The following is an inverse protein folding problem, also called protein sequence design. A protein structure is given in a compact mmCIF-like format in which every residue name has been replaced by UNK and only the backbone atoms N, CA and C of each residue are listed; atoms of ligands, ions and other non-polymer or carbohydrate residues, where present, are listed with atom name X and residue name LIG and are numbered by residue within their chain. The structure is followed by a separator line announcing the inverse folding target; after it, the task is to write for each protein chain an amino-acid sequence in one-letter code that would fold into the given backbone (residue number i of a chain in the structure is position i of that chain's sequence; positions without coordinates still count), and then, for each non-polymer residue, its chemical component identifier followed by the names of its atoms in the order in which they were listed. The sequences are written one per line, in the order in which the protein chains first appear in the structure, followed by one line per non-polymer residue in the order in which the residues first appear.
data_IF_051943520702
#
_entry.id   IF_051943520702
#
_cell.length_a   1.000
_cell.length_b   1.000
_cell.length_c   1.000
_cell.angle_alpha   90.00
_cell.angle_beta   90.00
_cell.angle_gamma   90.00
#
_symmetry.space_group_name_H-M   'P 1'
#
loop_
_entity.id
_entity.type
_entity.pdbx_description
1 polymer ?
#
# COMPACT_ATOMS: atom_id res chain seq x y z
N UNK A 1 -6.80 20.77 20.22
CA UNK A 1 -6.78 19.16 19.47
C UNK A 1 -6.84 20.09 18.00
N UNK A 2 -5.95 20.99 16.91
CA UNK A 2 -6.65 20.50 15.82
C UNK A 2 -6.81 19.80 15.00
N UNK A 3 -8.12 20.25 14.71
CA UNK A 3 -8.74 18.64 13.38
C UNK A 3 -7.49 18.33 12.67
N UNK A 4 -6.70 17.30 12.49
CA UNK A 4 -5.58 17.05 10.97
C UNK A 4 -6.45 17.10 10.00
N UNK A 5 -6.70 18.59 9.02
CA UNK A 5 -7.43 18.91 8.00
C UNK A 5 -7.02 18.23 6.89
N UNK A 6 -7.87 17.87 6.22
CA UNK A 6 -7.31 17.00 5.10
C UNK A 6 -6.61 17.69 3.76
N UNK A 7 -6.08 17.23 3.04
CA UNK A 7 -5.16 17.65 2.06
C UNK A 7 -6.41 18.77 1.24
N UNK A 8 -7.76 18.06 1.46
CA UNK A 8 -8.91 18.96 0.53
C UNK A 8 -9.17 20.17 1.21
N UNK A 9 -8.93 20.04 2.53
CA UNK A 9 -9.45 21.00 3.25
C UNK A 9 -8.17 22.11 3.15
N UNK A 10 -7.06 21.90 3.45
CA UNK A 10 -6.09 22.45 2.99
C UNK A 10 -6.03 23.35 1.93
N UNK A 11 -6.72 21.99 0.74
CA UNK A 11 -6.98 22.82 -0.35
C UNK A 11 -7.76 24.20 -0.68
N UNK A 12 -9.06 23.66 -0.35
CA UNK A 12 -10.10 24.54 0.05
C UNK A 12 -9.94 25.81 0.67
N UNK A 13 -9.05 26.00 1.77
CA UNK A 13 -8.65 27.32 2.45
C UNK A 13 -7.91 27.79 1.45
N UNK A 14 -7.02 27.57 0.87
CA UNK A 14 -6.16 27.93 -0.08
C UNK A 14 -6.84 28.55 -1.37
N UNK A 15 -7.39 27.76 -1.97
CA UNK A 15 -8.36 27.85 -3.29
C UNK A 15 -9.92 28.26 -3.85
N UNK A 16 -10.08 28.03 -2.60
CA UNK A 16 -11.72 27.98 -2.44
C UNK A 16 -12.49 27.41 -2.21
N UNK A 17 -13.82 26.98 -2.77
CA UNK A 17 -14.97 26.18 -2.37
C UNK A 17 -14.70 24.86 -3.04
N UNK A 18 -15.27 23.79 -1.96
CA UNK A 18 -14.70 22.13 -2.63
C UNK A 18 -15.52 21.69 -3.71
N UNK A 19 -16.50 22.38 -4.27
CA UNK A 19 -17.18 21.46 -5.37
C UNK A 19 -16.83 22.80 -6.49
N UNK A 20 -15.51 23.97 -6.59
CA UNK A 20 -15.39 24.59 -7.33
C UNK A 20 -13.62 23.50 -7.28
N UNK A 21 -13.01 22.74 -6.38
CA UNK A 21 -12.03 22.36 -6.78
C UNK A 21 -12.39 20.50 -7.39
N UNK A 22 -13.51 20.36 -7.32
CA UNK A 22 -13.94 19.38 -7.97
C UNK A 22 -14.06 19.25 -9.37
N UNK A 23 -14.34 20.51 -9.88
CA UNK A 23 -14.92 21.06 -10.89
C UNK A 23 -13.69 21.73 -11.98
N UNK A 24 -12.27 21.96 -11.07
CA UNK A 24 -11.59 22.76 -11.52
C UNK A 24 -10.39 21.70 -12.50
N UNK A 25 -10.08 22.22 -13.46
CA UNK A 25 -8.40 21.81 -13.81
C UNK A 25 -8.09 22.60 -13.21
N UNK A 26 -7.50 21.88 -11.83
CA UNK A 26 -6.19 22.75 -11.18
C UNK A 26 -5.10 23.22 -12.35
N UNK A 27 -4.55 24.35 -12.03
CA UNK A 27 -3.30 24.18 -13.17
C UNK A 27 -2.02 23.79 -12.30
N UNK A 28 -1.18 23.46 -13.36
CA UNK A 28 -0.29 22.65 -13.16
C UNK A 28 1.02 23.19 -11.92
N UNK A 29 0.51 24.53 -11.96
CA UNK A 29 1.73 24.73 -10.70
C UNK A 29 0.46 24.96 -9.37
N UNK A 30 -0.81 24.83 -9.48
CA UNK A 30 -1.38 24.32 -8.00
C UNK A 30 -1.10 22.77 -7.65
N UNK A 31 -1.27 22.25 -8.42
CA UNK A 31 -0.81 20.61 -8.43
C UNK A 31 0.58 20.85 -7.92
N UNK A 32 1.95 21.00 -8.48
CA UNK A 32 2.97 21.77 -7.53
C UNK A 32 3.11 21.97 -6.43
N UNK A 33 2.32 23.02 -5.82
CA UNK A 33 2.24 23.29 -4.66
C UNK A 33 1.61 22.24 -3.74
N UNK A 34 0.53 21.07 -4.52
CA UNK A 34 0.45 19.65 -3.68
C UNK A 34 1.21 18.95 -3.10
N UNK A 35 2.05 18.70 -4.29
CA UNK A 35 3.21 17.97 -4.58
C UNK A 35 4.42 18.23 -3.95
N UNK A 36 4.46 19.31 -3.48
CA UNK A 36 5.45 20.46 -2.75
C UNK A 36 7.12 20.65 -3.69
N UNK A 37 6.48 21.01 -5.01
CA UNK A 37 7.37 21.24 -6.11
C UNK A 37 7.66 20.05 -6.88
N UNK A 38 7.43 18.49 -6.61
CA UNK A 38 7.69 17.55 -7.17
C UNK A 38 7.57 18.00 -8.97
N UNK A 39 8.46 17.01 -9.98
CA UNK A 39 8.30 17.38 -11.09
C UNK A 39 7.17 16.49 -11.43
N UNK A 40 6.43 17.20 -12.51
CA UNK A 40 4.97 16.14 -13.15
C UNK A 40 5.65 15.98 -14.84
N UNK A 41 4.95 14.89 -14.75
CA UNK A 41 4.91 14.88 -16.40
C UNK A 41 3.56 14.66 -17.40
N UNK A 42 2.90 16.07 -17.53
CA UNK A 42 1.27 15.61 -17.82
C UNK A 42 1.38 14.52 -19.44
N UNK A 43 0.29 13.73 -19.08
CA UNK A 43 -0.24 12.48 -20.27
C UNK A 43 -1.36 13.31 -21.05
N UNK A 44 -1.45 13.02 -22.45
CA UNK A 44 -2.42 13.31 -22.86
C UNK A 44 -3.98 12.88 -22.94
N UNK A 45 -4.32 12.05 -21.59
CA UNK A 45 -5.58 11.64 -20.99
C UNK A 45 -5.41 12.61 -19.71
N UNK A 46 -4.68 13.69 -19.70
CA UNK A 46 -5.11 14.35 -18.44
C UNK A 46 -4.19 13.67 -17.09
N UNK A 47 -3.88 11.90 -17.35
CA UNK A 47 -3.07 11.80 -15.80
C UNK A 47 -1.56 12.66 -15.90
N UNK A 48 -0.78 12.26 -14.44
CA UNK A 48 0.07 12.93 -14.72
C UNK A 48 1.10 11.73 -14.26
N UNK A 49 2.35 11.26 -14.28
CA UNK A 49 3.98 10.44 -14.08
C UNK A 49 4.75 11.44 -13.01
N UNK A 50 4.74 11.31 -11.61
CA UNK A 50 5.33 12.25 -10.76
C UNK A 50 6.71 11.61 -10.70
N UNK A 51 7.82 12.71 -10.66
CA UNK A 51 9.22 12.25 -10.70
C UNK A 51 9.57 12.27 -9.49
N UNK A 52 10.10 11.50 -8.59
CA UNK A 52 9.69 11.54 -7.03
C UNK A 52 8.96 10.76 -6.06
N UNK A 53 9.22 10.92 -4.71
CA UNK A 53 8.61 10.12 -3.87
C UNK A 53 7.18 11.03 -3.64
N UNK A 54 6.24 10.88 -3.85
CA UNK A 54 4.40 11.58 -2.99
C UNK A 54 4.20 10.97 -1.88
N UNK A 55 4.12 12.13 -1.07
CA UNK A 55 3.63 11.90 0.27
C UNK A 55 2.11 12.26 0.48
N UNK A 56 1.21 11.41 0.93
CA UNK A 56 -0.53 11.99 1.45
C UNK A 56 -0.24 10.88 2.75
N UNK A 57 0.48 11.02 3.09
CA UNK A 57 0.40 10.44 5.01
C UNK A 57 -0.02 10.97 5.93
N UNK A 58 -1.26 10.52 6.89
CA UNK A 58 -1.71 11.38 8.05
C UNK A 58 -2.39 12.47 7.26
N UNK A 59 -3.19 12.65 6.10
CA UNK A 59 -3.97 13.73 5.83
C UNK A 59 -5.35 13.30 5.98
N UNK A 60 -6.22 12.62 7.22
CA UNK A 60 -7.21 12.45 7.74
C UNK A 60 -8.01 11.84 6.14
N UNK A 61 -7.79 11.72 5.00
CA UNK A 61 -8.44 11.17 4.09
C UNK A 61 -9.10 9.68 4.29
N UNK A 62 -9.91 9.97 3.77
CA UNK A 62 -11.01 8.75 3.34
C UNK A 62 -10.92 8.40 2.34
N UNK A 63 -10.68 8.66 1.29
CA UNK A 63 -10.38 8.27 -0.56
C UNK A 63 -9.21 8.60 -0.83
N UNK A 64 -8.44 8.28 -1.80
CA UNK A 64 -7.42 8.99 -2.11
C UNK A 64 -8.58 9.97 -3.73
N UNK A 65 -9.50 9.25 -3.93
CA UNK A 65 -9.96 9.98 -5.04
C UNK A 65 -10.48 11.54 -4.70
N UNK A 66 -10.57 11.80 -3.38
CA UNK A 66 -10.34 13.36 -2.89
C UNK A 66 -9.22 14.33 -3.35
N UNK A 67 -8.12 13.47 -3.59
CA UNK A 67 -7.02 14.24 -4.12
C UNK A 67 -7.36 14.72 -5.59
N UNK A 68 -6.69 15.70 -5.78
CA UNK A 68 -7.21 16.89 -7.45
C UNK A 68 -6.60 16.26 -8.24
N UNK A 69 -5.51 15.12 -8.03
CA UNK A 69 -4.32 14.79 -8.98
C UNK A 69 -4.67 13.35 -9.85
N UNK A 70 -5.01 13.53 -10.68
CA UNK A 70 -4.99 11.87 -11.57
C UNK A 70 -3.38 10.94 -11.45
N UNK A 71 -2.81 10.56 -10.24
CA UNK A 71 -1.56 9.86 -11.04
C UNK A 71 -1.27 8.70 -11.46
N UNK A 72 -0.87 8.78 -12.35
CA UNK A 72 -0.72 7.43 -13.58
C UNK A 72 0.33 6.37 -12.76
N UNK A 73 1.55 7.16 -12.39
CA UNK A 73 2.50 6.86 -12.61
C UNK A 73 3.61 7.19 -11.43
N UNK A 74 4.21 7.05 -10.45
CA UNK A 74 4.99 7.35 -9.20
C UNK A 74 6.52 6.39 -9.70
N UNK A 75 8.01 7.62 -10.00
CA UNK A 75 8.62 6.92 -9.84
C UNK A 75 9.83 6.78 -8.68
N UNK A 76 9.10 7.38 -7.55
CA UNK A 76 9.62 7.19 -6.45
C UNK A 76 8.50 6.40 -5.55
N UNK A 77 8.46 6.60 -4.04
CA UNK A 77 7.46 5.82 -3.21
C UNK A 77 6.42 6.56 -3.23
N UNK A 78 5.16 5.81 -2.99
CA UNK A 78 3.91 6.52 -2.71
C UNK A 78 3.60 6.24 -1.64
N UNK A 79 3.55 7.16 -0.65
CA UNK A 79 2.89 6.82 0.75
C UNK A 79 1.52 7.38 0.91
N UNK A 80 0.53 6.75 1.35
CA UNK A 80 -1.30 7.39 1.99
C UNK A 80 -1.34 6.46 3.42
N UNK A 81 -0.28 5.97 3.87
CA UNK A 81 -0.27 5.76 5.34
C UNK A 81 -0.83 6.61 6.19
N UNK A 82 -1.33 5.64 7.26
CA UNK A 82 -2.02 6.46 8.78
C UNK A 82 -3.36 7.73 8.25
N UNK A 83 -3.81 7.04 7.79
CA UNK A 83 -5.22 7.58 6.84
C UNK A 83 -6.36 7.13 7.50
N UNK A 84 -7.48 6.83 6.83
CA UNK A 84 -9.06 6.37 6.73
C UNK A 84 -9.59 5.79 5.63
N UNK A 85 -8.52 5.65 4.70
CA UNK A 85 -8.92 4.87 3.75
C UNK A 85 -9.46 3.54 4.09
N UNK A 86 -10.77 3.18 3.13
CA UNK A 86 -11.15 1.72 3.12
C UNK A 86 -11.02 1.28 1.87
N UNK A 87 -10.61 1.55 0.76
CA UNK A 87 -10.05 0.98 -0.40
C UNK A 87 -8.74 1.85 -0.83
N UNK A 88 -8.15 1.84 -1.99
CA UNK A 88 -7.27 2.79 -2.97
C UNK A 88 -7.60 3.09 -4.49
N UNK A 89 -8.77 3.07 -4.36
CA UNK A 89 -9.31 3.41 -5.62
C UNK A 89 -8.63 4.85 -5.73
N UNK A 90 -8.09 5.46 -7.02
CA UNK A 90 -7.03 6.55 -7.35
C UNK A 90 -5.63 6.70 -6.59
N UNK A 91 -5.72 5.59 -6.56
CA UNK A 91 -3.78 5.17 -6.07
C UNK A 91 -3.02 4.81 -7.65
N UNK A 92 -1.34 4.99 -7.71
CA UNK A 92 -1.34 5.04 -9.18
C UNK A 92 -1.15 3.49 -9.50
N UNK A 93 -0.97 3.58 -11.23
CA UNK A 93 -1.30 2.49 -11.53
C UNK A 93 -0.11 1.23 -11.63
N UNK A 94 1.36 2.51 -11.22
CA UNK A 94 3.08 1.71 -10.59
C UNK A 94 3.17 2.86 -10.01
N UNK A 95 4.15 2.19 -9.34
CA UNK A 95 4.89 2.99 -8.42
C UNK A 95 6.44 1.88 -8.24
N UNK A 96 7.70 2.81 -8.75
CA UNK A 96 8.85 2.27 -8.99
C UNK A 96 9.65 2.12 -7.85
N UNK A 97 9.26 2.76 -6.59
CA UNK A 97 9.75 2.93 -5.16
C UNK A 97 8.73 1.92 -4.61
N UNK A 98 8.64 2.33 -3.19
CA UNK A 98 7.73 1.17 -1.99
C UNK A 98 6.24 2.19 -2.31
N UNK A 99 5.44 1.17 -2.11
CA UNK A 99 3.99 1.64 -1.75
C UNK A 99 3.46 1.34 -0.65
N UNK A 100 3.26 2.36 0.29
CA UNK A 100 2.67 2.75 1.95
C UNK A 100 1.02 2.51 1.85
N UNK A 101 0.95 1.98 2.75
CA UNK A 101 -0.83 2.24 2.50
C UNK A 101 -1.23 1.54 4.47
N UNK A 102 -0.36 1.39 5.40
CA UNK A 102 -0.69 0.50 6.49
C UNK A 102 -1.42 2.00 7.27
N UNK A 103 -1.67 1.43 8.63
CA UNK A 103 -2.79 1.82 9.54
C UNK A 103 -3.52 2.68 8.92
N UNK A 104 -4.48 1.94 8.26
CA UNK A 104 -5.74 2.62 7.23
C UNK A 104 -6.99 1.65 7.96
N UNK A 105 -8.13 2.15 7.08
CA UNK A 105 -9.69 1.03 7.64
C UNK A 105 -9.13 0.08 6.18
N UNK A 106 -8.63 -0.50 5.41
CA UNK A 106 -8.80 -0.87 4.00
C UNK A 106 -9.23 -2.50 4.67
N UNK A 107 -10.45 -2.78 3.89
CA UNK A 107 -10.82 -4.26 4.11
C UNK A 107 -10.53 -4.91 2.70
N UNK A 108 -10.21 -4.58 2.04
CA UNK A 108 -9.85 -4.46 0.55
C UNK A 108 -8.93 -4.31 -0.53
N UNK A 109 -7.37 -5.11 -0.78
CA UNK A 109 -6.34 -4.05 -1.52
C UNK A 109 -7.08 -3.54 -2.79
N UNK A 110 -8.29 -3.21 -3.51
CA UNK A 110 -8.82 -3.11 -4.41
C UNK A 110 -8.26 -1.34 -4.72
N UNK A 111 -7.82 -0.96 -5.99
CA UNK A 111 -7.27 -0.11 -6.01
C UNK A 111 -5.83 0.23 -6.06
N UNK A 112 -5.27 -1.09 -5.85
CA UNK A 112 -3.24 -1.19 -5.77
C UNK A 112 -2.47 -0.87 -6.86
N UNK A 113 -1.63 -0.14 -6.71
CA UNK A 113 -0.73 -0.13 -8.02
C UNK A 113 -0.45 -1.60 -8.55
N UNK A 114 -0.67 -2.27 -9.88
CA UNK A 114 -0.08 -3.14 -10.80
C UNK A 114 1.12 -3.92 -10.20
N UNK A 115 2.21 -2.84 -10.11
CA UNK A 115 3.11 -3.13 -10.09
C UNK A 115 4.09 -2.17 -9.11
N UNK A 116 4.62 -2.93 -7.88
CA UNK A 116 5.43 -2.36 -6.95
C UNK A 116 7.03 -2.30 -6.92
N UNK A 117 7.84 -1.78 -7.09
CA UNK A 117 9.51 -1.65 -7.15
C UNK A 117 10.38 -2.06 -5.78
N UNK A 118 9.42 -1.27 -5.36
CA UNK A 118 10.39 -1.72 -3.65
C UNK A 118 9.43 -2.49 -2.63
N UNK A 119 9.08 -1.63 -1.79
CA UNK A 119 8.77 -2.72 -0.58
C UNK A 119 6.82 -2.15 -0.66
N UNK A 120 6.30 -3.20 -0.15
CA UNK A 120 4.42 -2.84 -0.50
C UNK A 120 3.88 -3.51 1.17
N UNK A 121 3.78 -1.84 1.96
CA UNK A 121 3.31 -2.19 3.06
C UNK A 121 1.54 -2.31 3.42
N UNK A 122 0.80 -3.18 3.84
CA UNK A 122 -0.42 -3.07 4.04
C UNK A 122 -0.22 -3.60 5.51
N UNK A 123 0.05 -3.41 6.35
CA UNK A 123 -0.04 -3.69 8.02
C UNK A 123 -0.63 -3.08 8.73
N UNK A 124 -1.78 -3.37 9.72
CA UNK A 124 -2.26 -2.43 10.59
C UNK A 124 -3.74 -2.46 10.07
N UNK A 125 -4.97 -3.04 9.05
CA UNK A 125 -5.55 -2.75 8.74
C UNK A 125 -7.04 -3.86 8.80
N UNK A 126 -8.02 -4.20 8.02
CA UNK A 126 -8.86 -5.20 8.54
C UNK A 126 -8.63 -5.80 7.16
N UNK A 127 -7.88 -6.03 6.38
CA UNK A 127 -7.57 -7.33 5.26
C UNK A 127 -8.46 -8.65 6.12
N UNK A 128 -9.41 -8.97 5.26
CA UNK A 128 -9.72 -10.73 4.82
C UNK A 128 -8.90 -11.61 3.92
N UNK A 129 -9.01 -10.52 2.96
CA UNK A 129 -8.18 -11.66 2.19
C UNK A 129 -6.72 -10.82 1.15
N UNK A 130 -5.77 -10.83 0.50
CA UNK A 130 -4.94 -10.35 -0.16
C UNK A 130 -5.14 -10.31 -1.06
N UNK A 131 -6.62 -10.42 -1.61
CA UNK A 131 -7.15 -10.69 -3.21
C UNK A 131 -7.14 -8.94 -3.67
N UNK A 132 -6.57 -8.63 -4.86
CA UNK A 132 -5.88 -7.22 -5.39
C UNK A 132 -4.54 -6.88 -5.34
N UNK A 133 -3.59 -7.41 -4.30
CA UNK A 133 -2.36 -7.21 -4.21
C UNK A 133 -1.55 -7.37 -5.60
N UNK A 134 -0.39 -6.21 -5.66
CA UNK A 134 0.14 -6.58 -6.81
C UNK A 134 0.80 -8.06 -7.08
N UNK A 135 0.97 -8.29 -8.12
CA UNK A 135 1.36 -10.03 -8.39
C UNK A 135 2.89 -10.17 -8.06
N UNK A 136 3.53 -9.18 -8.37
CA UNK A 136 5.09 -8.92 -8.43
C UNK A 136 5.75 -8.12 -7.00
N UNK A 137 6.47 -7.92 -6.05
CA UNK A 137 6.66 -6.98 -5.57
C UNK A 137 8.43 -7.14 -5.36
N UNK A 138 8.73 -6.16 -5.68
CA UNK A 138 10.13 -6.13 -5.96
C UNK A 138 11.36 -6.27 -4.46
N UNK A 139 10.85 -5.46 -3.82
CA UNK A 139 11.09 -6.10 -2.19
C UNK A 139 10.39 -6.35 -1.08
N UNK A 140 10.03 -5.97 -0.24
CA UNK A 140 9.60 -6.38 1.01
C UNK A 140 7.72 -6.65 1.09
N UNK A 141 7.35 -7.54 0.90
CA UNK A 141 5.40 -7.62 1.62
C UNK A 141 5.53 -7.88 3.14
N UNK A 142 4.84 -6.77 3.11
CA UNK A 142 4.55 -6.68 4.70
C UNK A 142 3.15 -6.59 4.94
N UNK A 143 1.97 -7.39 5.52
CA UNK A 143 0.73 -8.03 5.82
C UNK A 143 0.20 -8.22 7.17
N UNK A 144 1.28 -7.85 8.03
CA UNK A 144 1.26 -8.04 9.57
C UNK A 144 -0.31 -7.32 10.21
N UNK A 145 -0.56 -7.85 11.27
CA UNK A 145 -2.04 -7.09 12.13
C UNK A 145 -3.03 -6.74 11.20
N UNK A 146 -3.44 -8.30 10.37
CA UNK A 146 -5.29 -8.07 9.71
C UNK A 146 -5.59 -9.37 10.14
N UNK A 147 -6.95 -9.04 9.55
CA UNK A 147 -7.50 -10.06 9.66
C UNK A 147 -7.47 -11.77 8.85
N UNK A 148 -6.52 -11.75 8.27
CA UNK A 148 -6.13 -13.10 7.60
C UNK A 148 -6.32 -14.66 7.75
N UNK A 149 -7.29 -15.02 7.10
CA UNK A 149 -7.22 -16.44 7.42
C UNK A 149 -6.48 -17.92 6.66
N UNK A 150 -6.24 -16.93 5.64
CA UNK A 150 -5.13 -17.46 4.31
C UNK A 150 -4.36 -16.75 3.88
N UNK A 151 -3.53 -17.07 3.14
CA UNK A 151 -2.94 -15.82 2.25
C UNK A 151 -2.99 -15.82 0.88
N UNK A 152 -4.84 -16.31 0.36
CA UNK A 152 -5.56 -16.41 -0.73
C UNK A 152 -5.19 -14.87 -1.38
N UNK A 153 -4.65 -14.62 -2.37
CA UNK A 153 -4.05 -13.30 -3.15
C UNK A 153 -2.92 -12.47 -2.88
N UNK A 154 -2.22 -12.97 -2.15
CA UNK A 154 -0.24 -13.10 -2.02
C UNK A 154 0.60 -12.71 -3.33
N UNK A 155 0.95 -11.72 -3.29
CA UNK A 155 2.10 -11.78 -4.43
C UNK A 155 2.30 -13.11 -4.72
N UNK A 156 2.31 -13.38 -5.99
CA UNK A 156 2.94 -14.72 -6.60
C UNK A 156 4.80 -15.10 -6.52
N UNK A 157 5.50 -13.46 -6.19
CA UNK A 157 6.82 -13.65 -5.98
C UNK A 157 7.36 -12.31 -5.26
N UNK A 158 8.11 -12.12 -4.29
CA UNK A 158 8.21 -11.58 -3.38
C UNK A 158 9.97 -11.40 -3.46
N UNK A 159 10.58 -10.40 -3.83
CA UNK A 159 11.65 -10.43 -4.13
C UNK A 159 12.63 -10.33 -2.54
N UNK A 160 11.92 -9.36 -1.43
CA UNK A 160 12.79 -9.00 -0.38
C UNK A 160 12.20 -10.66 0.57
N UNK A 161 11.76 -10.08 1.81
CA UNK A 161 10.72 -10.50 2.86
C UNK A 161 9.55 -11.11 2.96
N UNK A 162 8.63 -11.78 3.19
CA UNK A 162 7.33 -11.80 3.35
C UNK A 162 6.92 -11.66 5.14
N UNK A 163 5.82 -10.59 5.15
CA UNK A 163 6.00 -10.72 6.96
C UNK A 163 4.06 -10.68 7.58
N UNK A 164 3.84 -11.83 7.40
CA UNK A 164 2.15 -12.01 7.67
C UNK A 164 2.14 -12.42 9.52
N UNK A 165 3.00 -11.76 9.85
CA UNK A 165 2.31 -11.64 11.89
C UNK A 165 1.20 -11.12 12.10
N UNK A 166 0.86 -11.60 13.16
CA UNK A 166 -0.57 -10.96 13.93
C UNK A 166 -1.93 -10.91 13.16
N UNK A 167 -2.11 -12.62 12.43
CA UNK A 167 -3.27 -12.25 11.49
C UNK A 167 -4.23 -13.63 12.07
N UNK A 168 -4.77 -14.27 11.77
CA UNK A 168 -5.63 -15.17 12.00
C UNK A 168 -5.77 -16.91 10.92
N UNK A 169 -4.43 -16.77 10.87
CA UNK A 169 -4.33 -17.64 9.65
C UNK A 169 -4.06 -19.60 10.22
N UNK A 170 -5.18 -19.97 9.42
CA UNK A 170 -5.34 -21.45 9.84
C UNK A 170 -4.34 -22.43 8.22
N UNK A 171 -4.05 -21.34 7.72
CA UNK A 171 -3.47 -22.45 6.57
C UNK A 171 -2.37 -21.07 5.77
N UNK A 172 -1.77 -21.78 5.29
CA UNK A 172 -0.62 -21.02 3.79
C UNK A 172 -1.12 -21.35 2.58
N UNK A 173 -2.66 -21.42 2.56
CA UNK A 173 -3.10 -21.00 1.34
C UNK A 173 -3.05 -20.64 0.44
N UNK A 174 -2.24 -20.18 -0.68
CA UNK A 174 -2.27 -18.86 -1.57
C UNK A 174 -1.00 -18.08 -1.47
N UNK A 175 -0.59 -18.75 -0.51
CA UNK A 175 1.09 -17.96 -0.02
C UNK A 175 2.10 -18.00 -1.04
N UNK A 176 2.81 -16.81 -1.44
CA UNK A 176 3.54 -16.90 -2.34
C UNK A 176 4.35 -18.05 -2.49
N UNK A 177 4.92 -17.60 -3.82
CA UNK A 177 5.99 -19.72 -4.54
C UNK A 177 6.89 -18.92 -4.55
N UNK A 178 7.78 -17.68 -4.13
CA UNK A 178 9.63 -17.78 -4.20
C UNK A 178 9.07 -16.58 -3.05
N UNK A 179 10.10 -16.04 -2.16
CA UNK A 179 10.30 -15.22 -1.04
C UNK A 179 12.04 -15.16 -0.81
N UNK A 180 12.69 -13.83 -1.63
CA UNK A 180 13.75 -14.00 -1.63
C UNK A 180 14.33 -13.68 -0.34
N UNK A 181 14.20 -13.19 0.41
CA UNK A 181 14.85 -12.95 1.68
C UNK A 181 13.81 -13.67 2.96
N UNK A 182 13.49 -13.18 4.36
CA UNK A 182 12.67 -14.39 4.91
C UNK A 182 11.10 -14.18 4.97
N UNK A 183 10.53 -15.45 5.60
CA UNK A 183 9.39 -15.46 5.63
C UNK A 183 8.83 -15.58 7.03
N UNK A 184 8.35 -14.42 7.30
CA UNK A 184 8.05 -14.20 8.62
C UNK A 184 6.16 -14.33 9.17
N UNK A 185 5.79 -15.33 9.90
CA UNK A 185 4.52 -15.95 10.24
C UNK A 185 3.63 -15.89 11.43
N UNK A 186 4.46 -15.23 12.90
CA UNK A 186 4.05 -15.55 13.78
C UNK A 186 2.70 -15.12 14.70
N UNK A 187 2.39 -15.19 15.57
CA UNK A 187 1.16 -15.22 15.89
C UNK A 187 0.11 -15.05 15.43
N UNK A 188 -0.40 -16.40 14.84
CA UNK A 188 -1.11 -16.75 14.08
C UNK A 188 -2.24 -17.98 14.86
N UNK A 189 -3.68 -18.26 14.28
CA UNK A 189 -4.22 -19.21 14.44
C UNK A 189 -3.90 -20.58 14.83
N UNK A 190 -2.97 -20.78 13.77
CA UNK A 190 -1.83 -22.27 13.38
C UNK A 190 -0.37 -21.66 13.65
N UNK A 191 -0.28 -22.75 14.46
CA UNK A 191 1.49 -22.59 14.91
C UNK A 191 1.98 -23.08 13.85
N UNK A 192 2.50 -22.66 12.78
CA UNK A 192 3.48 -23.17 11.37
C UNK A 192 4.73 -23.97 11.94
N UNK A 193 5.19 -24.89 11.09
CA UNK A 193 6.70 -25.17 11.13
C UNK A 193 7.06 -24.94 10.15
N UNK A 194 8.55 -24.69 10.06
CA UNK A 194 10.16 -24.65 8.84
C UNK A 194 9.00 -25.29 7.61
N UNK A 195 9.18 -26.58 8.57
CA UNK A 195 9.15 -27.63 6.92
C UNK A 195 7.68 -27.54 6.23
N UNK A 196 6.66 -27.40 6.76
CA UNK A 196 5.53 -26.61 6.49
C UNK A 196 5.55 -25.49 5.31
N UNK A 197 6.55 -24.42 5.66
CA UNK A 197 6.21 -23.33 4.69
C UNK A 197 7.27 -24.09 4.39
N UNK A 198 8.67 -24.89 4.41
CA UNK A 198 9.20 -24.87 2.71
C UNK A 198 8.56 -26.15 1.84
N UNK A 199 8.31 -26.54 2.01
CA UNK A 199 7.29 -27.73 1.57
C UNK A 199 6.55 -26.83 0.73
N UNK A 200 6.02 -25.41 0.69
CA UNK A 200 4.95 -24.91 -0.02
C UNK A 200 5.54 -23.63 -1.05
N UNK A 201 7.18 -23.04 -0.41
CA UNK A 201 7.21 -22.19 -0.44
C UNK A 201 8.97 -22.08 -1.02
N UNK A 202 9.24 -21.59 -1.67
CA UNK A 202 10.83 -21.16 -2.00
C UNK A 202 11.19 -20.18 -1.11
N UNK A 203 11.52 -20.00 -0.11
CA UNK A 203 12.30 -19.13 1.34
C UNK A 203 13.69 -19.08 0.73
N UNK A 204 14.84 -18.18 0.51
CA UNK A 204 15.93 -18.31 0.63
C UNK A 204 16.60 -17.85 1.73
N UNK A 205 15.58 -17.12 2.52
CA UNK A 205 15.91 -16.33 3.82
C UNK A 205 16.08 -17.30 5.06
N UNK A 206 15.65 -16.66 6.05
CA UNK A 206 15.08 -17.64 7.30
C UNK A 206 13.43 -18.10 7.22
N UNK A 207 12.87 -19.13 8.06
CA UNK A 207 11.88 -18.45 8.24
C UNK A 207 10.91 -18.68 9.63
N UNK A 208 10.71 -18.01 9.86
CA UNK A 208 10.33 -17.40 11.41
C UNK A 208 8.46 -17.89 11.69
N UNK A 209 8.23 -18.76 12.48
CA UNK A 209 7.04 -18.83 12.43
C UNK A 209 6.62 -19.77 13.93
N UNK A 210 7.20 -19.60 14.65
CA UNK A 210 7.33 -19.98 15.93
C UNK A 210 7.47 -19.04 17.35
N UNK A 211 7.12 -19.48 18.13
CA UNK A 211 6.89 -18.12 19.49
C UNK A 211 8.37 -18.29 19.94
N UNK A 212 8.99 -18.46 19.82
CA UNK A 212 10.39 -18.73 20.25
C UNK A 212 11.20 -16.75 20.09
N UNK A 213 10.86 -15.97 21.06
CA UNK A 213 11.88 -14.87 21.93
C UNK A 213 11.17 -13.92 21.94
N UNK A 214 10.45 -13.42 22.48
CA UNK A 214 11.10 -12.63 23.88
C UNK A 214 9.40 -12.42 24.77
#
# INVERSE_FOLDING_TARGET
MEENKSIVDLFVEKYGNRGSIRRAQLEEEELKDLLRGLKLVKLSDGRFDVLGDVDFSNLGLNSLLEIPIRIRRVAGSFHCDSNQLTNLEGAPERVDGSFDCYDNQLTTLKGVPKYVGGTFRCDNNQLTSLKGAPKFVGGDFICGGNQLTTLEGAPERVGGSFYCDDNQLTSLKGAPKYVGGNFECNFNSKEFTEEEVRKLIDVRGEVVVSEEGY
#
